data_IF_429597251550
#
_entry.id   IF_429597251550
#
_cell.length_a   1.000
_cell.length_b   1.000
_cell.length_c   1.000
_cell.angle_alpha   90.00
_cell.angle_beta   90.00
_cell.angle_gamma   90.00
#
_symmetry.space_group_name_H-M   'P 1'
#
loop_
_entity.id
_entity.type
_entity.pdbx_description
1 polymer ?
#
# COMPACT_ATOMS: atom_id res chain seq x y z
N UNK A 1 1.56 10.61 -6.60
CA UNK A 1 1.01 9.42 -7.04
C UNK A 1 0.02 8.56 -6.75
N UNK A 2 0.11 8.53 -5.31
CA UNK A 2 -1.11 7.67 -4.51
C UNK A 2 -2.55 7.94 -5.08
N UNK A 3 -2.75 9.04 -5.51
CA UNK A 3 -4.11 9.56 -6.40
C UNK A 3 -4.24 9.31 -7.10
N UNK A 4 -3.21 9.33 -8.37
CA UNK A 4 -2.91 8.43 -9.73
C UNK A 4 -3.60 7.57 -9.56
N UNK A 5 -2.58 6.71 -9.12
CA UNK A 5 -2.99 5.13 -8.94
C UNK A 5 -4.05 4.62 -8.81
N UNK A 6 -5.07 5.53 -7.71
CA UNK A 6 -6.65 5.22 -7.04
C UNK A 6 -7.62 5.61 -8.33
N UNK A 7 -7.04 6.44 -9.21
CA UNK A 7 -7.94 6.63 -10.41
C UNK A 7 -8.58 5.61 -11.07
N UNK A 8 -9.63 5.36 -11.23
CA UNK A 8 -10.30 3.93 -11.73
C UNK A 8 -10.16 4.21 -13.42
N UNK A 9 -10.03 4.97 -13.84
CA UNK A 9 -9.13 5.18 -15.27
C UNK A 9 -8.10 4.85 -15.65
N UNK A 10 -6.91 5.06 -14.72
CA UNK A 10 -5.85 4.52 -14.57
C UNK A 10 -5.26 2.88 -14.41
N UNK A 11 -6.03 3.11 -12.95
CA UNK A 11 -5.88 1.85 -12.44
C UNK A 11 -7.00 1.19 -12.13
N UNK A 12 -8.07 0.22 -12.83
CA UNK A 12 -9.43 -0.61 -12.30
C UNK A 12 -9.18 -1.03 -11.19
N UNK A 13 -9.50 -0.99 -9.99
CA UNK A 13 -9.96 -1.78 -8.67
C UNK A 13 -9.08 -1.54 -7.91
N UNK A 14 -8.33 -0.35 -8.41
CA UNK A 14 -7.49 -0.33 -7.50
C UNK A 14 -8.09 0.42 -5.90
N UNK A 15 -7.57 -0.13 -5.06
CA UNK A 15 -8.34 0.61 -3.64
C UNK A 15 -6.98 1.25 -2.90
N UNK A 16 -7.63 2.09 -1.71
CA UNK A 16 -6.37 2.80 -0.34
C UNK A 16 -5.97 1.98 0.16
N UNK A 17 -6.14 0.92 0.50
CA UNK A 17 -5.16 -0.61 1.09
C UNK A 17 -4.30 -0.89 0.10
N UNK A 18 -4.51 -1.15 -1.36
CA UNK A 18 -3.73 -1.66 -2.06
C UNK A 18 -3.18 -0.57 -2.45
N UNK A 19 -3.21 0.41 -2.75
CA UNK A 19 -2.64 1.99 -3.49
C UNK A 19 -1.30 1.86 -1.90
N UNK A 20 -1.60 1.74 -0.90
CA UNK A 20 -0.33 2.24 0.25
C UNK A 20 0.74 0.84 0.02
N UNK A 21 -0.06 -0.44 0.28
CA UNK A 21 0.98 -1.84 0.20
C UNK A 21 1.87 -1.55 -1.08
N UNK A 22 1.13 -1.20 -2.36
CA UNK A 22 1.72 -1.17 -3.32
C UNK A 22 3.13 -0.25 -3.69
N UNK A 23 2.92 0.82 -2.97
CA UNK A 23 3.83 2.55 -2.86
C UNK A 23 4.93 1.61 -1.98
N UNK A 24 4.47 0.87 -0.69
CA UNK A 24 5.31 0.45 0.05
C UNK A 24 6.50 -0.33 -0.89
N UNK A 25 6.05 -1.97 -1.38
CA UNK A 25 6.80 -2.56 -1.96
C UNK A 25 7.79 -2.24 -3.26
N UNK A 26 6.89 -0.79 -3.98
CA UNK A 26 7.82 -0.21 -4.78
C UNK A 26 8.67 0.92 -4.26
N UNK A 27 9.03 0.83 -3.13
CA UNK A 27 10.18 1.62 -2.35
C UNK A 27 9.27 3.25 -2.70
N UNK A 28 8.21 3.72 -3.34
CA UNK A 28 8.20 5.21 -3.68
C UNK A 28 7.29 5.73 -2.63
N UNK A 29 6.90 7.13 -2.09
CA UNK A 29 6.88 7.88 -1.13
C UNK A 29 5.93 8.23 -2.09
N UNK A 30 4.65 7.83 -1.09
CA UNK A 30 3.22 8.39 -1.46
C UNK A 30 2.95 10.18 -1.75
N UNK A 31 3.96 11.06 -1.62
CA UNK A 31 3.82 12.33 -1.86
C UNK A 31 4.58 12.20 -2.84
N UNK A 32 5.28 11.98 -3.56
CA UNK A 32 6.15 11.82 -4.79
C UNK A 32 4.83 12.38 -5.67
N UNK A 33 4.96 13.36 -7.36
CA UNK A 33 4.44 13.80 -8.06
C UNK A 33 4.23 12.15 -9.02
N UNK A 34 3.20 12.40 -9.40
CA UNK A 34 3.12 11.18 -10.61
C UNK A 34 4.32 11.69 -11.46
N UNK A 35 3.91 12.27 -12.11
CA UNK A 35 4.85 12.94 -13.00
C UNK A 35 6.41 12.41 -12.76
N UNK A 36 6.72 12.45 -11.87
CA UNK A 36 8.65 12.00 -11.04
C UNK A 36 8.76 10.48 -11.26
N UNK A 37 6.96 9.86 -11.30
CA UNK A 37 7.22 8.31 -11.39
C UNK A 37 7.27 7.68 -12.53
N UNK A 38 8.71 7.46 -13.39
CA UNK A 38 8.93 7.45 -14.68
C UNK A 38 9.98 6.16 -14.53
N UNK A 39 10.21 5.61 -15.89
CA UNK A 39 11.29 4.98 -16.37
C UNK A 39 11.23 3.86 -15.44
N UNK A 40 12.63 3.40 -14.52
CA UNK A 40 12.49 2.51 -13.59
C UNK A 40 11.50 2.32 -12.05
N UNK A 41 11.31 3.26 -11.82
CA UNK A 41 10.24 3.70 -10.99
C UNK A 41 8.78 3.06 -11.25
N UNK A 42 8.32 4.12 -12.66
CA UNK A 42 7.18 3.32 -12.89
C UNK A 42 7.38 1.39 -13.32
N UNK A 43 8.59 1.16 -14.01
CA UNK A 43 8.23 -0.40 -14.07
C UNK A 43 7.99 -1.34 -12.47
N UNK A 44 8.84 -0.67 -11.44
CA UNK A 44 8.91 -1.27 -10.14
C UNK A 44 7.16 -1.13 -9.70
N UNK A 45 7.12 0.12 -9.48
CA UNK A 45 5.40 -0.01 -9.23
C UNK A 45 4.39 -0.92 -10.08
N UNK A 46 4.28 -0.43 -11.24
CA UNK A 46 3.38 -1.75 -12.08
C UNK A 46 3.99 -3.18 -11.61
N UNK A 47 5.18 -3.53 -11.54
CA UNK A 47 5.11 -4.73 -11.03
C UNK A 47 4.45 -4.82 -9.40
N UNK A 48 4.86 -4.01 -8.63
CA UNK A 48 4.17 -4.07 -7.14
C UNK A 48 2.70 -4.21 -6.80
N UNK A 49 2.58 -3.63 -8.35
CA UNK A 49 0.39 -3.14 -8.40
C UNK A 49 0.10 -5.14 -8.77
N UNK A 50 0.84 -5.25 -9.62
CA UNK A 50 0.48 -7.12 -9.86
C UNK A 50 0.91 -7.99 -9.31
N UNK A 51 1.95 -7.37 -8.37
CA UNK A 51 2.32 -8.81 -7.32
C UNK A 51 1.27 -8.67 -5.76
N UNK A 52 1.07 -7.68 -5.13
CA UNK A 52 0.02 -6.82 -4.28
C UNK A 52 -1.40 -7.89 -4.65
N UNK A 53 -2.21 -7.43 -5.97
CA UNK A 53 -3.28 -7.24 -6.43
C UNK A 53 -3.56 -9.55 -6.78
N UNK A 54 -2.36 -10.04 -6.76
CA UNK A 54 -2.05 -11.12 -7.17
C UNK A 54 -2.47 -11.78 -5.64
N UNK A 55 -1.71 -11.24 -4.71
CA UNK A 55 -1.50 -11.58 -3.50
C UNK A 55 -2.78 -11.52 -2.34
N UNK A 56 -3.23 -10.56 -2.91
CA UNK A 56 -4.84 -10.44 -2.33
C UNK A 56 -5.73 -11.24 -2.54
N UNK A 57 -5.78 -11.52 -4.16
CA UNK A 57 -6.72 -12.54 -4.38
C UNK A 57 -6.23 -14.17 -4.12
N UNK A 58 -5.41 -14.61 -3.97
CA UNK A 58 -4.54 -15.42 -3.45
C UNK A 58 -5.26 -15.86 -1.65
N UNK A 59 -5.12 -14.56 -1.09
CA UNK A 59 -5.40 -14.34 0.17
C UNK A 59 -7.32 -14.48 0.34
N UNK A 60 -7.75 -14.76 -0.53
CA UNK A 60 -9.13 -14.08 -0.48
C UNK A 60 -9.75 -12.59 0.02
N UNK A 61 -8.59 -11.91 -0.41
CA UNK A 61 -9.15 -10.34 0.11
C UNK A 61 -8.88 -9.72 1.17
N UNK A 62 -9.41 -8.71 1.36
CA UNK A 62 -9.19 -8.35 2.83
C UNK A 62 -10.38 -7.71 3.52
N UNK A 63 -10.33 -8.32 4.34
CA UNK A 63 -11.65 -8.21 5.52
C UNK A 63 -12.03 -6.80 6.10
N UNK A 64 -12.70 -6.10 5.88
CA UNK A 64 -12.68 -4.79 6.74
C UNK A 64 -13.90 -4.84 7.24
N UNK A 65 -14.25 -4.96 8.30
CA UNK A 65 -15.83 -4.77 8.62
C UNK A 65 -16.29 -5.78 8.04
N UNK A 66 -17.97 -5.83 7.64
CA UNK A 66 -18.55 -7.26 7.47
C UNK A 66 -18.57 -7.35 6.15
N UNK A 67 -16.96 -7.09 5.31
CA UNK A 67 -16.64 -7.73 4.54
C UNK A 67 -16.33 -9.05 4.33
N UNK A 68 -16.96 -10.11 3.62
CA UNK A 68 -16.53 -11.64 3.76
C UNK A 68 -16.74 -12.45 2.52
N UNK A 69 -16.58 -13.78 2.57
CA UNK A 69 -16.00 -14.39 1.60
C UNK A 69 -17.16 -15.16 1.33
N UNK A 70 -17.33 -15.69 -0.17
CA UNK A 70 -18.74 -15.41 -0.51
C UNK A 70 -18.82 -17.24 0.18
N UNK A 71 -18.27 -18.14 1.65
CA UNK A 71 -18.52 -18.89 2.53
C UNK A 71 -18.80 -18.50 3.45
N UNK A 72 -18.93 -17.93 4.04
CA UNK A 72 -18.83 -16.81 5.31
C UNK A 72 -17.42 -16.57 5.61
N UNK A 73 -16.87 -17.04 5.15
CA UNK A 73 -14.70 -16.09 5.82
C UNK A 73 -14.60 -14.79 5.90
N UNK A 74 -13.79 -14.66 6.35
CA UNK A 74 -13.00 -13.73 5.94
C UNK A 74 -11.88 -13.70 5.34
N UNK A 75 -11.32 -12.47 4.58
CA UNK A 75 -10.18 -12.56 3.74
C UNK A 75 -8.72 -12.14 4.81
N UNK A 76 -8.09 -13.26 4.05
CA UNK A 76 -6.44 -13.16 4.80
C UNK A 76 -5.94 -12.19 4.86
N UNK A 77 -5.83 -10.87 3.68
CA UNK A 77 -4.99 -10.14 2.94
C UNK A 77 -4.52 -9.22 4.40
N UNK A 78 -5.21 -8.70 4.70
CA UNK A 78 -5.03 -7.77 5.96
C UNK A 78 -4.02 -8.25 6.84
N UNK A 79 -4.16 -9.62 6.81
CA UNK A 79 -2.39 -10.18 8.08
C UNK A 79 -1.19 -10.12 7.33
N UNK A 80 -1.13 -9.31 6.21
CA UNK A 80 0.17 -9.74 5.28
C UNK A 80 0.24 -8.01 5.15
N UNK A 81 -0.83 -6.85 5.44
CA UNK A 81 -0.14 -5.73 5.56
C UNK A 81 1.18 -5.22 6.10
N UNK A 82 1.90 -4.71 5.29
CA UNK A 82 3.62 -3.92 5.38
C UNK A 82 2.96 -2.77 6.55
N UNK A 83 2.39 -1.70 5.93
CA UNK A 83 1.99 0.12 6.26
C UNK A 83 0.60 -0.08 6.79
N UNK A 84 -0.45 -0.26 5.53
CA UNK A 84 -1.96 0.10 6.15
C UNK A 84 -2.01 -0.23 7.74
N UNK A 85 -2.73 0.55 8.26
CA UNK A 85 -2.79 0.20 9.92
C UNK A 85 -2.34 0.19 10.84
N UNK A 86 -0.95 0.48 10.45
CA UNK A 86 0.28 0.38 11.45
C UNK A 86 1.25 0.98 11.90
N UNK A 87 0.62 2.56 11.65
CA UNK A 87 0.90 3.51 12.58
C UNK A 87 1.59 3.58 13.27
N UNK A 88 2.82 3.75 13.37
CA UNK A 88 4.07 3.53 14.65
C UNK A 88 4.79 2.57 14.75
N UNK A 89 4.20 1.75 14.06
CA UNK A 89 5.12 -0.13 14.16
C UNK A 89 6.12 -0.36 12.80
N UNK A 90 7.27 -1.10 13.14
CA UNK A 90 8.26 -0.98 12.21
C UNK A 90 7.41 -1.87 11.04
N UNK A 91 7.90 -1.57 9.99
CA UNK A 91 7.54 -1.73 8.83
C UNK A 91 8.95 -3.21 8.28
N UNK A 92 7.90 -4.85 7.61
CA UNK A 92 8.80 -5.25 7.70
C UNK A 92 9.55 -5.22 6.44
N UNK A 93 10.82 -5.91 6.27
CA UNK A 93 11.88 -5.90 5.14
C UNK A 93 12.53 -4.52 5.12
N UNK A 94 12.42 -4.06 5.72
CA UNK A 94 13.27 -2.70 6.08
C UNK A 94 14.04 -2.25 7.70
N UNK A 95 14.84 -1.60 7.61
CA UNK A 95 15.83 -1.31 8.88
C UNK A 95 15.26 -0.34 9.43
N UNK A 96 13.59 0.31 9.60
CA UNK A 96 13.33 1.67 9.78
C UNK A 96 13.45 1.48 11.63
N UNK A 97 14.61 2.05 12.06
CA UNK A 97 14.37 2.24 13.60
C UNK A 97 13.61 3.00 14.12
N UNK A 98 12.38 2.36 14.96
CA UNK A 98 11.19 3.40 15.14
C UNK A 98 11.74 4.55 16.18
N UNK A 99 12.56 4.37 16.42
CA UNK A 99 13.25 6.12 17.48
C UNK A 99 13.63 6.68 16.43
N UNK A 100 13.99 6.75 15.40
CA UNK A 100 14.60 8.00 14.55
C UNK A 100 13.48 8.29 13.91
N UNK A 101 12.60 6.75 13.01
CA UNK A 101 11.72 7.70 11.70
C UNK A 101 10.44 7.58 12.52
N UNK A 102 9.68 6.90 13.94
CA UNK A 102 8.67 6.69 14.55
C UNK A 102 7.71 5.55 13.45
N UNK A 103 8.65 5.14 13.06
CA UNK A 103 8.07 3.69 12.31
C UNK A 103 6.96 4.01 11.19
N UNK A 104 5.98 3.33 11.00
CA UNK A 104 5.27 3.83 9.82
C UNK A 104 4.61 5.00 10.34
N UNK A 105 4.42 6.25 9.02
CA UNK A 105 3.84 7.30 8.79
C UNK A 105 2.24 7.04 8.10
N UNK A 106 1.23 7.82 9.21
CA UNK A 106 0.07 8.24 8.43
C UNK A 106 -0.15 9.79 7.82
N UNK A 107 -0.68 10.13 6.69
CA UNK A 107 -0.95 10.95 6.40
C UNK A 107 -2.30 11.00 5.88
N UNK A 108 -2.86 12.42 5.44
CA UNK A 108 -4.00 12.14 4.90
C UNK A 108 -3.96 12.64 3.48
N UNK A 109 -4.88 11.96 2.39
CA UNK A 109 -4.22 13.09 1.04
C UNK A 109 -5.76 12.41 0.18
N UNK A 110 -6.36 13.36 -0.73
CA UNK A 110 -7.77 13.49 -0.88
C UNK A 110 -8.93 13.24 0.40
N UNK A 111 -8.55 13.15 1.77
CA UNK A 111 -9.50 12.70 2.27
C UNK A 111 -9.51 11.00 3.10
N UNK A 112 -8.20 10.63 2.54
CA UNK A 112 -7.98 8.81 2.99
C UNK A 112 -6.60 9.01 3.85
N UNK A 113 -6.87 8.23 4.60
CA UNK A 113 -5.35 8.11 5.50
C UNK A 113 -4.71 7.04 4.50
N UNK A 114 -3.22 7.78 4.26
CA UNK A 114 -2.20 7.05 3.63
C UNK A 114 -0.95 6.63 4.66
N UNK A 115 -0.48 5.50 4.38
CA UNK A 115 0.49 4.68 5.56
C UNK A 115 1.35 4.64 4.67
N UNK A 116 2.88 4.65 5.28
CA UNK A 116 4.12 4.86 4.52
C UNK A 116 4.85 4.57 5.23
N UNK A 117 6.22 4.09 5.28
CA UNK A 117 7.43 3.87 5.87
C UNK A 117 8.68 4.80 5.09
N UNK A 118 8.90 6.22 5.91
CA UNK A 118 9.53 7.34 5.64
C UNK A 118 11.23 6.20 4.95
N UNK A 119 11.73 5.49 5.93
CA UNK A 119 13.07 5.51 5.32
C UNK A 119 13.10 4.11 4.17
N UNK A 120 11.99 3.59 3.66
CA UNK A 120 12.04 2.71 2.48
C UNK A 120 11.23 3.32 1.55
N UNK A 121 10.66 4.48 1.61
CA UNK A 121 9.86 4.93 0.49
C UNK A 121 10.53 6.21 0.10
N UNK A 122 11.12 6.23 -1.26
CA UNK A 122 11.63 7.74 -1.32
C UNK A 122 10.84 8.58 -2.80
#
# INVERSE_FOLDING_TARGET
IKTAIMDQAVVAGMGNIYASESLHRAGISPKRKAASVKGRRARRLAAAIREVLAEAIEAGGSSLRDHRLPDGGFGYFQHRFAVYGRHGLACPGCDCEIEKTAGVRRIVQAGRATFYCSSRQR
#
